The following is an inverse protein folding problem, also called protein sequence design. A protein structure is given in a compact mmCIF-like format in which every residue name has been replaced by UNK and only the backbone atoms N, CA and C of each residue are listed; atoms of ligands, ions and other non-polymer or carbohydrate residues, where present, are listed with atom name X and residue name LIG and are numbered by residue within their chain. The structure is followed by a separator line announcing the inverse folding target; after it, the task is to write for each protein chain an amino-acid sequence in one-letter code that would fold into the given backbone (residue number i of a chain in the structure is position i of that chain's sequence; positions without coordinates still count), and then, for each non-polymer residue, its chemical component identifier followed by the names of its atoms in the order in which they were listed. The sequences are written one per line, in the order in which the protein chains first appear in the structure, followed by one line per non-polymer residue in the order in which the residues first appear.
data_IF_176281764399
#
_entry.id   IF_176281764399
#
_cell.length_a   1.000
_cell.length_b   1.000
_cell.length_c   1.000
_cell.angle_alpha   90.00
_cell.angle_beta   90.00
_cell.angle_gamma   90.00
#
_symmetry.space_group_name_H-M   'P 1'
#
loop_
_entity.id
_entity.type
_entity.pdbx_description
1 polymer ?
#
# COMPACT_ATOMS: atom_id res chain seq x y z
N UNK A 1 -5.76 12.69 14.58
CA UNK A 1 -4.77 12.42 12.81
C UNK A 1 -5.98 12.86 12.08
N UNK A 2 -5.78 13.90 11.50
CA UNK A 2 -6.81 13.95 9.98
C UNK A 2 -6.36 13.21 8.69
N UNK A 3 -7.40 12.90 8.17
CA UNK A 3 -7.13 12.50 6.67
C UNK A 3 -7.70 13.51 6.06
N UNK A 4 -6.78 13.79 4.99
CA UNK A 4 -7.38 14.71 3.97
C UNK A 4 -6.95 14.06 2.92
N UNK A 5 -7.48 14.59 1.56
CA UNK A 5 -7.19 14.50 -0.02
C UNK A 5 -8.25 13.11 -0.21
N UNK A 6 -9.06 13.07 -0.28
CA UNK A 6 -9.94 12.13 -0.63
C UNK A 6 -9.90 12.11 -2.27
N UNK A 7 -9.68 12.12 -3.19
CA UNK A 7 -9.54 12.30 -4.62
C UNK A 7 -9.68 10.85 -4.83
N UNK A 8 -9.32 9.66 -4.62
CA UNK A 8 -9.26 8.19 -4.90
C UNK A 8 -10.37 7.62 -3.76
N UNK A 9 -11.07 8.31 -3.16
CA UNK A 9 -11.90 7.59 -2.30
C UNK A 9 -13.04 6.77 -2.81
N UNK A 10 -13.39 5.10 -2.58
CA UNK A 10 -14.74 4.77 -3.28
C UNK A 10 -15.16 3.50 -2.61
N UNK A 11 -16.23 2.74 -3.02
CA UNK A 11 -16.73 1.47 -1.99
C UNK A 11 -15.81 0.38 -2.35
N UNK A 12 -15.02 -0.31 -1.56
CA UNK A 12 -14.30 -1.60 -1.90
C UNK A 12 -13.92 -2.58 -0.39
N UNK A 13 -13.33 -3.32 -0.69
CA UNK A 13 -13.00 -4.14 -0.07
C UNK A 13 -12.98 -3.46 1.27
N UNK A 14 -13.15 -3.96 2.73
CA UNK A 14 -12.74 -3.07 4.00
C UNK A 14 -10.73 -2.62 4.09
N UNK A 15 -10.78 -3.80 3.78
CA UNK A 15 -9.11 -3.58 3.61
C UNK A 15 -8.16 -3.22 2.97
N UNK A 16 -8.86 -2.31 1.47
CA UNK A 16 -8.03 -1.87 0.24
C UNK A 16 -7.18 -0.87 0.80
N UNK A 17 -8.12 0.08 1.91
CA UNK A 17 -7.50 1.26 2.68
C UNK A 17 -6.22 0.83 3.66
N UNK A 18 -6.10 0.28 3.92
CA UNK A 18 -5.40 -0.55 4.98
C UNK A 18 -4.31 -0.99 4.05
N UNK A 19 -4.43 -1.90 3.40
CA UNK A 19 -3.58 -2.34 2.36
C UNK A 19 -2.91 -1.43 1.56
N UNK A 20 -3.21 -0.39 0.85
CA UNK A 20 -2.64 1.09 0.40
C UNK A 20 -1.90 1.67 1.47
N UNK A 21 -1.93 1.83 2.20
CA UNK A 21 -1.79 2.76 3.52
C UNK A 21 -0.42 1.89 3.95
N UNK A 22 -0.62 0.61 3.93
CA UNK A 22 0.34 -0.23 4.89
C UNK A 22 1.57 -0.25 3.42
N UNK A 23 1.40 -0.58 2.05
CA UNK A 23 2.16 -0.47 1.15
C UNK A 23 3.00 0.97 0.55
N UNK A 24 2.32 2.18 0.99
CA UNK A 24 2.79 2.99 0.60
C UNK A 24 3.53 3.78 1.34
N UNK A 25 3.06 3.82 2.98
CA UNK A 25 3.26 5.41 3.90
C UNK A 25 4.16 4.45 4.99
N UNK A 26 4.13 2.91 4.95
CA UNK A 26 5.08 1.99 6.03
C UNK A 26 6.36 2.02 5.25
N UNK A 27 7.42 1.85 6.17
CA UNK A 27 8.92 1.35 5.97
C UNK A 27 8.71 0.02 5.96
N UNK A 28 9.08 -0.36 4.80
CA UNK A 28 8.63 -1.86 3.71
C UNK A 28 9.75 -2.80 5.17
N UNK A 29 10.53 -3.06 5.87
CA UNK A 29 11.13 -3.95 6.86
C UNK A 29 9.92 -3.74 7.93
N UNK A 30 9.41 -2.44 8.73
CA UNK A 30 8.61 -2.64 9.65
C UNK A 30 7.35 -3.01 9.31
N UNK A 31 6.79 -2.78 7.79
CA UNK A 31 5.26 -3.89 7.63
C UNK A 31 5.30 -5.23 7.67
N UNK A 32 6.65 -5.70 7.35
CA UNK A 32 7.05 -7.14 7.12
C UNK A 32 6.90 -7.51 8.61
N UNK A 33 7.94 -7.08 9.48
CA UNK A 33 8.12 -7.91 10.57
C UNK A 33 7.10 -7.67 11.61
N UNK A 34 5.72 -6.29 11.45
CA UNK A 34 4.77 -5.91 12.52
C UNK A 34 3.61 -6.42 11.35
N UNK A 35 3.39 -7.12 10.44
CA UNK A 35 2.10 -7.31 9.57
C UNK A 35 1.23 -7.44 10.28
N UNK A 36 0.99 -8.65 11.35
CA UNK A 36 0.19 -9.22 11.83
C UNK A 36 -0.26 -8.53 13.45
N UNK A 37 0.76 -7.79 13.75
CA UNK A 37 -0.22 -6.50 14.70
C UNK A 37 -0.70 -5.90 13.92
N UNK A 38 -0.28 -5.12 13.16
CA UNK A 38 -1.13 -4.12 11.89
C UNK A 38 -2.17 -4.39 11.40
N UNK A 39 -3.01 -5.73 11.11
CA UNK A 39 -3.53 -6.26 11.00
C UNK A 39 -5.03 -6.63 12.16
N UNK A 40 -4.27 -7.04 13.21
CA UNK A 40 -4.73 -7.35 15.06
C UNK A 40 -5.38 -5.38 15.30
N UNK A 41 -4.01 -4.80 15.17
CA UNK A 41 -4.37 -3.20 15.41
C UNK A 41 -5.85 -2.79 14.55
N UNK A 42 -6.22 -2.74 13.32
CA UNK A 42 -6.70 -2.12 12.29
C UNK A 42 -8.06 -3.31 12.41
N UNK A 43 -8.34 -4.49 13.06
CA UNK A 43 -8.91 -5.83 13.00
C UNK A 43 -10.10 -4.84 14.37
N UNK A 44 -9.00 -4.36 16.13
CA UNK A 44 -9.78 -4.22 16.71
C UNK A 44 -10.21 -2.99 16.31
N UNK A 45 -9.75 -1.87 15.90
CA UNK A 45 -9.91 -0.78 15.52
C UNK A 45 -12.02 -0.66 14.90
N UNK A 46 -11.56 -1.64 14.18
CA UNK A 46 -12.65 -1.83 12.88
C UNK A 46 -14.03 -2.54 13.64
N UNK A 47 -13.94 -3.54 14.48
CA UNK A 47 -14.56 -4.19 15.23
C UNK A 47 -15.60 -3.19 16.25
N UNK A 48 -14.44 -2.42 17.13
CA UNK A 48 -14.69 -1.80 17.55
C UNK A 48 -15.64 -0.15 16.88
N UNK A 49 -15.41 0.14 16.34
CA UNK A 49 -16.25 1.26 15.65
C UNK A 49 -17.46 0.87 14.97
N UNK A 50 -17.43 -0.32 14.57
CA UNK A 50 -18.81 -1.00 13.81
C UNK A 50 -19.88 -1.29 15.05
N UNK A 51 -19.28 -1.86 16.80
CA UNK A 51 -20.15 -1.75 17.49
C UNK A 51 -20.54 -0.30 18.12
N UNK A 52 -19.45 0.85 18.10
CA UNK A 52 -19.87 1.59 18.72
C UNK A 52 -21.09 2.75 17.58
N UNK A 53 -21.05 2.45 15.98
CA UNK A 53 -22.01 3.05 15.49
C UNK A 53 -22.99 2.03 15.50
N UNK A 54 -23.47 1.17 16.23
CA UNK A 54 -24.61 0.22 15.90
C UNK A 54 -24.60 -0.33 14.72
N UNK A 55 -23.93 -1.12 14.40
CA UNK A 55 -23.69 -1.85 13.29
C UNK A 55 -24.26 -3.16 13.72
N UNK A 56 -25.35 -3.31 12.82
CA UNK A 56 -26.23 -4.79 12.86
C UNK A 56 -26.32 -5.83 11.96
N UNK A 57 -24.93 -5.38 10.65
CA UNK A 57 -24.14 -6.44 10.02
C UNK A 57 -23.31 -7.33 10.41
N UNK A 58 -22.35 -7.91 9.41
CA UNK A 58 -21.42 -8.59 9.32
C UNK A 58 -20.14 -7.46 10.19
N UNK A 59 -19.46 -8.04 11.49
CA UNK A 59 -18.43 -7.53 11.55
C UNK A 59 -17.07 -8.60 11.73
N UNK A 60 -16.09 -8.40 10.70
CA UNK A 60 -15.11 -9.13 10.63
C UNK A 60 -13.95 -9.06 11.41
N UNK A 61 -13.85 -10.56 11.10
CA UNK A 61 -12.75 -11.38 12.52
C UNK A 61 -11.72 -11.16 12.15
N UNK A 62 -10.51 -11.41 12.63
CA UNK A 62 -9.10 -11.37 12.53
C UNK A 62 -8.86 -12.43 11.56
N UNK A 63 -9.37 -13.59 11.37
CA UNK A 63 -8.95 -13.97 10.34
C UNK A 63 -10.01 -13.66 8.75
N UNK A 64 -10.85 -13.01 8.54
CA UNK A 64 -11.46 -12.61 7.90
C UNK A 64 -10.53 -11.52 7.15
N UNK A 65 -10.47 -10.56 8.03
CA UNK A 65 -8.93 -10.02 7.99
C UNK A 65 -7.68 -10.21 7.15
N UNK A 66 -7.09 -11.18 7.68
CA UNK A 66 -5.95 -12.05 6.87
C UNK A 66 -6.33 -12.14 6.19
N UNK A 67 -7.48 -13.44 5.85
CA UNK A 67 -7.66 -13.88 4.51
C UNK A 67 -8.09 -12.48 3.65
N UNK A 68 -8.65 -11.66 3.45
CA UNK A 68 -9.19 -10.37 2.70
C UNK A 68 -7.85 -9.55 2.04
N UNK A 69 -6.67 -9.60 3.15
CA UNK A 69 -5.67 -9.28 2.87
C UNK A 69 -4.95 -9.79 1.78
N UNK A 70 -4.76 -11.12 2.22
CA UNK A 70 -4.14 -12.41 1.23
C UNK A 70 -4.92 -11.96 0.20
N UNK A 71 -6.45 -12.10 0.04
CA UNK A 71 -7.38 -11.59 -1.06
C UNK A 71 -6.92 -10.88 -2.66
N UNK A 72 -6.55 -9.76 -1.32
CA UNK A 72 -5.87 -8.39 -2.08
C UNK A 72 -4.83 -8.34 -2.21
N UNK A 73 -3.60 -9.08 -1.93
CA UNK A 73 -2.51 -9.07 -2.26
C UNK A 73 -1.91 -8.35 -3.70
N UNK A 74 -2.92 -9.21 -4.68
CA UNK A 74 -2.45 -8.11 -6.10
C UNK A 74 -2.37 -7.35 -6.42
N UNK A 75 -3.57 -6.26 -5.68
CA UNK A 75 -3.27 -5.07 -4.89
C UNK A 75 -2.19 -4.30 -4.33
N UNK A 76 -1.87 -5.37 -3.67
CA UNK A 76 -0.92 -4.39 -3.19
C UNK A 76 0.97 -4.14 -3.67
N UNK A 77 0.59 -5.43 -4.09
CA UNK A 77 1.93 -5.37 -5.29
C UNK A 77 1.99 -4.20 -5.80
N UNK A 78 1.08 -3.76 -7.03
CA UNK A 78 0.38 -2.43 -7.78
C UNK A 78 0.26 -1.59 -6.88
N UNK A 79 0.09 -1.36 -5.86
CA UNK A 79 0.47 0.05 -4.56
C UNK A 79 2.20 0.05 -4.47
N UNK A 80 2.51 -0.92 -4.14
CA UNK A 80 3.95 -0.84 -4.24
C UNK A 80 5.01 -0.53 -5.33
N UNK A 81 4.48 -1.69 -6.43
CA UNK A 81 4.99 -1.07 -7.43
C UNK A 81 5.42 0.15 -8.23
N UNK A 82 3.76 0.84 -8.10
CA UNK A 82 3.60 2.16 -8.64
C UNK A 82 3.58 2.98 -7.64
N UNK A 83 3.63 3.35 -6.19
CA UNK A 83 3.36 4.40 -6.03
C UNK A 83 4.95 4.35 -4.98
N UNK A 84 5.51 3.59 -4.05
CA UNK A 84 6.94 3.75 -3.67
C UNK A 84 8.03 4.27 -4.36
N UNK A 85 8.14 3.34 -5.54
CA UNK A 85 9.51 4.64 -6.39
C UNK A 85 9.29 5.65 -6.55
N UNK A 86 7.83 6.35 -7.12
CA UNK A 86 7.80 7.87 -6.95
C UNK A 86 8.11 8.29 -5.95
N UNK A 87 7.77 8.15 -4.45
CA UNK A 87 7.31 8.78 -3.33
C UNK A 87 8.49 8.30 -2.28
N UNK A 88 9.44 7.42 -2.35
CA UNK A 88 10.61 7.33 -1.96
C UNK A 88 11.71 7.50 -2.25
N UNK A 89 11.81 7.42 -3.37
CA UNK A 89 13.57 8.49 -4.21
C UNK A 89 14.39 8.89 -3.30
N UNK A 90 15.45 8.93 -2.95
CA UNK A 90 16.62 9.49 -2.56
C UNK A 90 17.18 10.38 -3.56
N UNK A 91 17.05 10.27 -4.88
CA UNK A 91 18.22 10.77 -5.85
C UNK A 91 16.90 11.84 -6.56
N UNK A 92 17.25 13.13 -6.21
CA UNK A 92 16.66 13.86 -7.53
C UNK A 92 16.10 14.20 -8.64
N UNK A 93 17.44 13.43 -9.20
CA UNK A 93 17.09 13.30 -10.62
C UNK A 93 16.30 11.92 -11.19
N UNK A 94 16.01 11.34 -10.44
CA UNK A 94 14.90 10.16 -10.73
C UNK A 94 13.52 10.59 -10.31
N UNK A 95 13.33 11.68 -9.40
CA UNK A 95 12.30 11.72 -8.64
C UNK A 95 11.32 12.69 -9.90
N UNK A 96 10.01 11.74 -9.81
CA UNK A 96 8.91 12.57 -10.37
C UNK A 96 8.35 13.87 -9.98
N UNK A 97 8.33 14.81 -11.22
CA UNK A 97 7.74 15.91 -10.96
C UNK A 97 6.31 16.31 -11.55
N UNK A 98 5.68 16.02 -10.60
CA UNK A 98 3.76 15.37 -10.80
C UNK A 98 3.50 16.94 -11.68
N UNK A 99 3.87 17.64 -11.11
CA UNK A 99 3.09 19.19 -12.41
C UNK A 99 4.12 19.05 -14.17
N UNK A 100 4.86 18.13 -14.31
CA UNK A 100 5.19 17.88 -15.53
C UNK A 100 4.19 17.24 -16.09
N UNK A 101 3.88 16.24 -15.80
CA UNK A 101 2.46 15.16 -16.26
C UNK A 101 1.75 15.55 -16.82
N UNK A 102 1.53 17.04 -16.57
CA UNK A 102 0.36 18.27 -17.53
C UNK A 102 0.54 18.61 -18.95
N UNK A 103 2.19 18.47 -18.59
CA UNK A 103 3.04 19.74 -19.41
C UNK A 103 3.48 18.75 -20.84
N UNK A 104 4.09 17.84 -20.64
CA UNK A 104 4.91 17.09 -20.96
C UNK A 104 4.42 15.66 -21.44
N UNK A 105 4.74 15.16 -22.77
CA UNK A 105 4.46 13.59 -22.50
C UNK A 105 5.49 12.35 -22.05
N UNK A 106 4.34 11.34 -21.36
CA UNK A 106 4.92 10.17 -20.27
C UNK A 106 6.08 10.21 -20.84
N UNK A 107 6.93 9.71 -22.07
CA UNK A 107 8.47 9.51 -22.02
C UNK A 107 9.68 10.47 -21.36
N UNK A 108 8.73 11.54 -21.04
CA UNK A 108 9.67 12.56 -20.57
C UNK A 108 9.61 13.03 -19.19
N UNK A 109 9.12 12.62 -18.90
CA UNK A 109 8.16 12.80 -17.43
C UNK A 109 9.01 11.76 -16.59
N UNK A 110 8.70 10.16 -17.02
CA UNK A 110 9.16 9.21 -15.86
C UNK A 110 10.60 8.48 -16.47
N UNK A 111 11.37 8.75 -15.43
CA UNK A 111 12.62 8.27 -15.49
C UNK A 111 12.61 6.52 -14.71
N UNK A 112 12.43 5.97 -15.68
CA UNK A 112 12.69 4.18 -15.42
C UNK A 112 13.41 3.85 -14.66
N UNK A 113 15.00 4.74 -14.26
CA UNK A 113 16.49 4.14 -13.34
C UNK A 113 15.50 4.31 -12.30
N UNK A 114 14.33 5.09 -11.39
CA UNK A 114 13.57 5.10 -10.16
C UNK A 114 13.40 3.53 -9.67
N UNK A 115 13.40 2.58 -10.65
CA UNK A 115 13.33 1.08 -10.37
C UNK A 115 14.30 0.57 -9.53
N UNK A 116 15.52 1.17 -10.11
CA UNK A 116 16.64 0.07 -9.98
C UNK A 116 17.81 1.05 -9.14
N UNK A 117 17.22 1.99 -8.72
CA UNK A 117 17.48 2.41 -7.02
C UNK A 117 18.17 1.77 -6.55
N UNK A 118 19.53 1.63 -5.64
CA UNK A 118 20.02 0.26 -4.61
C UNK A 118 18.90 0.77 -3.43
N UNK A 119 18.43 1.88 -3.10
CA UNK A 119 17.60 1.86 -1.78
C UNK A 119 16.52 1.26 -2.08
N UNK A 120 15.68 1.46 -3.31
CA UNK A 120 14.58 1.23 -3.60
C UNK A 120 14.59 -0.77 -3.66
N UNK A 121 15.62 -1.03 -4.48
CA UNK A 121 15.65 -2.56 -5.01
C UNK A 121 15.62 -3.51 -3.49
N UNK A 122 16.70 -2.52 -2.28
CA UNK A 122 17.17 -2.85 -1.17
C UNK A 122 15.82 -3.36 -0.49
N UNK A 123 15.10 -2.44 0.12
CA UNK A 123 13.52 -1.68 0.69
C UNK A 123 12.66 -3.10 0.40
N UNK A 124 12.44 -2.90 -1.12
CA UNK A 124 11.13 -3.38 -1.96
C UNK A 124 11.56 -5.06 -2.50
N UNK A 125 12.57 -4.84 -2.80
CA UNK A 125 12.81 -6.42 -3.71
C UNK A 125 13.04 -7.68 -2.88
N UNK A 126 12.86 -7.44 -1.67
CA UNK A 126 12.24 -8.89 -0.49
C UNK A 126 10.93 -8.53 -0.82
N UNK A 127 9.78 -7.60 -0.80
CA UNK A 127 8.22 -8.01 -1.26
C UNK A 127 8.16 -8.58 -2.13
N UNK A 128 8.79 -8.12 -4.03
CA UNK A 128 8.37 -8.88 -5.03
C UNK A 128 8.86 -10.17 -5.02
N UNK A 129 10.13 -10.67 -4.10
CA UNK A 129 10.10 -12.57 -4.01
C UNK A 129 9.35 -12.78 -3.38
N UNK A 130 8.58 -11.85 -1.96
CA UNK A 130 7.43 -12.48 -1.46
C UNK A 130 6.14 -13.02 -2.15
N UNK A 131 5.92 -11.74 -3.44
CA UNK A 131 4.84 -12.09 -3.77
C UNK A 131 4.83 -13.22 -5.19
N UNK A 132 6.02 -13.60 -5.70
CA UNK A 132 6.11 -14.06 -6.58
C UNK A 132 5.88 -15.97 -5.71
N UNK A 133 7.05 -16.11 -4.45
CA UNK A 133 6.73 -17.29 -3.90
C UNK A 133 5.24 -17.48 -3.45
N UNK A 134 4.67 -16.63 -3.02
CA UNK A 134 3.43 -16.80 -2.63
C UNK A 134 2.01 -16.84 -3.68
N UNK A 135 2.68 -16.96 -4.89
CA UNK A 135 1.26 -16.75 -6.25
C UNK A 135 0.73 -16.15 -6.70
N UNK A 136 0.97 -14.63 -6.12
CA UNK A 136 0.40 -13.61 -6.59
C UNK A 136 1.03 -13.19 -7.60
N UNK A 137 2.02 -13.30 -8.51
CA UNK A 137 2.73 -12.95 -9.70
C UNK A 137 3.35 -14.14 -10.57
#
# INVERSE_FOLDING_TARGET
VKFIDWQFAHINSFIIDVAYFMHTSIVPTLRRNNLNLLLETYQEALERNLKFFQWEGYIPTLEDVKSENERVAIMSFVFLACSMPVTSSALPELSLDIGSIFDLPPEQVFNEGIFTEEKFVKEVGPDFRAFCDSGVL
#
